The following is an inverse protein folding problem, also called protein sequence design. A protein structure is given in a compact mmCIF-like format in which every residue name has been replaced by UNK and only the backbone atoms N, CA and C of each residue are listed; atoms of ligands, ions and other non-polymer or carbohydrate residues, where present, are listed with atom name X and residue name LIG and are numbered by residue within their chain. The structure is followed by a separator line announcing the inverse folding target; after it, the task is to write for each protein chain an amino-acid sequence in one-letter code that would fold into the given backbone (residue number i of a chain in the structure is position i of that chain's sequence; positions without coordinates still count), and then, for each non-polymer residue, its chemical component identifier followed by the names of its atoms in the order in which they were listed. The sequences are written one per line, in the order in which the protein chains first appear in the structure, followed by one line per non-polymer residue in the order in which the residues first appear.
data_IF_430683501677
#
_entry.id   IF_430683501677
#
_cell.length_a   1.000
_cell.length_b   1.000
_cell.length_c   1.000
_cell.angle_alpha   90.00
_cell.angle_beta   90.00
_cell.angle_gamma   90.00
#
_symmetry.space_group_name_H-M   'P 1'
#
loop_
_entity.id
_entity.type
_entity.pdbx_description
1 polymer ?
#
# COMPACT_ATOMS: atom_id res chain seq x y z
N UNK A 1 -3.98 -12.98 -11.59
CA UNK A 1 -5.82 -14.00 -11.06
C UNK A 1 -5.93 -13.84 -9.86
N UNK A 2 -7.12 -12.86 -10.29
CA UNK A 2 -8.09 -12.44 -8.75
C UNK A 2 -8.18 -13.69 -7.42
N UNK A 3 -8.00 -13.82 -6.60
CA UNK A 3 -8.82 -14.31 -4.85
C UNK A 3 -9.33 -13.52 -4.43
N UNK A 4 -10.99 -13.76 -4.98
CA UNK A 4 -11.45 -12.86 -4.18
C UNK A 4 -12.33 -13.83 -2.90
N UNK A 5 -12.03 -13.31 -1.50
CA UNK A 5 -12.76 -13.45 -0.86
C UNK A 5 -12.83 -14.48 0.44
N UNK A 6 -11.52 -14.02 1.30
CA UNK A 6 -11.48 -14.81 2.03
C UNK A 6 -10.50 -13.61 3.01
N UNK A 7 -11.03 -12.76 3.53
CA UNK A 7 -10.29 -11.95 4.87
C UNK A 7 -11.60 -11.00 5.33
N UNK A 8 -12.85 -12.20 5.77
CA UNK A 8 -13.96 -11.39 6.43
C UNK A 8 -13.41 -11.46 7.98
N UNK A 9 -13.54 -10.64 8.87
CA UNK A 9 -12.86 -10.17 10.45
C UNK A 9 -11.49 -9.87 10.76
N UNK A 10 -11.22 -8.57 10.88
CA UNK A 10 -9.84 -8.12 11.15
C UNK A 10 -10.69 -7.64 12.59
N UNK A 11 -10.02 -8.29 13.58
CA UNK A 11 -9.84 -7.57 14.86
C UNK A 11 -8.44 -7.82 15.71
N UNK A 12 -8.50 -7.43 16.79
CA UNK A 12 -7.14 -7.32 17.12
C UNK A 12 -5.91 -8.23 17.19
N UNK A 13 -6.78 -9.53 16.79
CA UNK A 13 -5.22 -10.81 16.01
C UNK A 13 -4.82 -10.00 14.68
N UNK A 14 -4.91 -8.99 14.29
CA UNK A 14 -4.08 -8.53 13.31
C UNK A 14 -2.93 -8.63 12.83
N UNK A 15 -2.74 -7.86 14.28
CA UNK A 15 -0.81 -7.34 14.52
C UNK A 15 -0.62 -8.61 14.70
N UNK A 16 -0.86 -10.13 15.57
CA UNK A 16 -0.72 -10.89 15.59
C UNK A 16 -0.86 -12.47 14.26
N UNK A 17 -1.31 -11.91 13.26
CA UNK A 17 -1.36 -12.64 12.09
C UNK A 17 -1.26 -11.93 11.35
N UNK A 18 -0.32 -10.99 10.92
CA UNK A 18 1.12 -10.32 10.48
C UNK A 18 2.65 -10.66 11.18
N UNK A 19 2.28 -11.04 12.21
CA UNK A 19 3.67 -11.95 13.12
C UNK A 19 3.90 -13.51 12.45
N UNK A 20 2.95 -14.02 12.19
CA UNK A 20 2.72 -15.82 12.51
C UNK A 20 2.01 -15.84 10.63
N UNK A 21 2.02 -15.17 9.80
CA UNK A 21 1.58 -15.57 8.46
C UNK A 21 2.61 -15.33 7.40
N UNK A 22 3.11 -15.78 6.76
CA UNK A 22 4.28 -15.69 5.52
C UNK A 22 3.40 -15.21 4.08
N UNK A 23 1.82 -15.46 3.77
CA UNK A 23 1.26 -14.96 3.32
C UNK A 23 0.89 -13.15 3.34
N UNK A 24 0.91 -12.65 4.59
CA UNK A 24 0.56 -11.46 5.02
C UNK A 24 1.66 -10.43 4.28
N UNK A 25 3.04 -11.01 5.09
CA UNK A 25 4.35 -10.96 4.88
C UNK A 25 4.92 -10.10 2.95
N UNK A 26 3.79 -11.02 2.36
CA UNK A 26 4.11 -10.50 1.05
C UNK A 26 3.41 -9.58 0.05
N UNK A 27 2.11 -9.84 0.71
CA UNK A 27 1.15 -8.43 0.69
C UNK A 27 1.37 -6.91 0.91
N UNK A 28 1.64 -7.18 2.43
CA UNK A 28 1.94 -5.94 3.40
C UNK A 28 2.56 -4.50 2.89
N UNK A 29 3.61 -4.76 1.80
CA UNK A 29 4.24 -3.89 1.15
C UNK A 29 2.71 -2.93 -0.11
N UNK A 30 1.52 -3.42 0.03
CA UNK A 30 0.69 -3.33 -0.71
C UNK A 30 -0.69 -2.54 -0.16
N UNK A 31 -0.61 -2.79 1.11
CA UNK A 31 -2.01 -2.40 1.66
C UNK A 31 -2.04 -1.24 2.27
N UNK A 32 -3.08 -0.71 2.46
CA UNK A 32 -3.93 0.42 1.77
C UNK A 32 -3.68 1.35 3.57
N UNK A 33 -2.77 2.60 3.99
CA UNK A 33 -2.72 2.95 5.22
C UNK A 33 -3.87 2.53 6.18
N UNK A 34 -5.44 3.16 5.84
CA UNK A 34 -6.36 2.83 6.62
C UNK A 34 -6.61 1.40 6.95
N UNK A 35 -6.02 0.39 6.38
CA UNK A 35 -6.13 -0.98 6.57
C UNK A 35 -5.18 -1.50 8.00
N UNK A 36 -4.30 -0.60 8.59
CA UNK A 36 -3.55 -0.94 10.10
C UNK A 36 -4.58 0.02 10.66
N UNK A 37 -5.33 1.04 10.51
CA UNK A 37 -6.25 1.43 11.78
C UNK A 37 -7.60 0.40 12.00
N UNK A 38 -7.89 -0.16 11.34
CA UNK A 38 -8.66 -1.00 11.58
C UNK A 38 -9.92 -0.78 10.82
N UNK A 39 -9.64 0.12 9.33
CA UNK A 39 -10.79 0.69 8.85
C UNK A 39 -11.52 -0.78 7.91
N UNK A 40 -12.92 -0.65 7.84
CA UNK A 40 -13.72 -1.67 6.90
C UNK A 40 -12.91 -1.93 5.47
N UNK A 41 -13.12 -2.91 4.52
CA UNK A 41 -12.90 -3.01 3.42
C UNK A 41 -13.38 -1.67 2.24
N UNK A 42 -12.95 -1.09 1.95
CA UNK A 42 -13.31 0.19 1.03
C UNK A 42 -12.61 -0.26 -0.10
N UNK A 43 -13.22 0.06 -1.59
CA UNK A 43 -12.44 0.33 -2.90
C UNK A 43 -11.63 1.18 -2.75
N UNK A 44 -11.38 2.06 -1.90
CA UNK A 44 -10.19 3.22 -2.15
C UNK A 44 -8.79 2.03 -1.33
N UNK A 45 -9.35 1.43 -0.78
CA UNK A 45 -7.82 0.13 -0.62
C UNK A 45 -6.90 -0.15 -1.78
N UNK A 46 -8.22 -1.00 -2.42
CA UNK A 46 -7.48 -1.48 -3.90
C UNK A 46 -6.80 -0.04 -4.91
N UNK A 47 -7.41 0.83 -4.76
CA UNK A 47 -7.30 2.03 -5.48
C UNK A 47 -5.36 2.17 -4.96
N UNK A 48 -5.16 1.95 -3.48
CA UNK A 48 -3.96 2.29 -2.88
C UNK A 48 -3.08 1.37 -3.65
N UNK A 49 -3.59 -0.13 -3.76
CA UNK A 49 -2.89 -1.41 -3.85
C UNK A 49 -2.56 -1.13 -5.47
N UNK A 50 -3.76 -0.65 -6.62
CA UNK A 50 -3.21 0.01 -7.77
C UNK A 50 -1.83 0.75 -7.73
N UNK A 51 -2.14 1.44 -6.90
CA UNK A 51 -0.85 2.38 -7.11
C UNK A 51 0.44 2.08 -7.03
N UNK A 52 0.47 1.15 -5.82
CA UNK A 52 1.79 0.43 -5.30
C UNK A 52 2.20 -0.34 -6.24
N UNK A 53 1.10 -1.18 -7.22
CA UNK A 53 1.62 -1.90 -8.80
C UNK A 53 2.15 -1.26 -9.77
N UNK A 54 1.82 0.14 -10.18
CA UNK A 54 1.95 0.56 -10.78
C UNK A 54 3.43 1.88 -10.65
N UNK A 55 3.58 1.63 -9.28
CA UNK A 55 4.67 2.60 -9.17
C UNK A 55 6.09 1.79 -9.18
N UNK A 56 5.68 0.39 -8.79
CA UNK A 56 6.44 -0.73 -8.69
C UNK A 56 6.86 -0.89 -10.24
N UNK A 57 5.71 -0.97 -11.23
CA UNK A 57 5.89 -1.41 -13.24
C UNK A 57 6.58 -0.86 -13.53
N UNK A 58 6.67 0.29 -13.14
CA UNK A 58 7.85 2.22 -13.96
C UNK A 58 8.54 2.02 -12.72
N UNK A 59 9.24 1.76 -11.84
CA UNK A 59 10.09 2.12 -11.29
C UNK A 59 11.11 0.68 -10.87
N UNK A 60 11.41 -0.53 -11.04
CA UNK A 60 11.11 -1.80 -10.75
C UNK A 60 11.40 -1.86 -9.42
N UNK A 61 11.14 -1.20 -8.06
CA UNK A 61 10.99 -1.28 -7.32
C UNK A 61 9.74 -0.46 -6.48
N UNK A 62 9.67 -1.34 -5.22
CA UNK A 62 8.46 -0.98 -4.10
C UNK A 62 8.47 0.76 -3.59
N UNK A 63 7.94 1.29 -3.53
CA UNK A 63 7.75 3.07 -3.15
C UNK A 63 8.37 2.35 -1.47
N UNK A 64 7.75 1.64 -0.86
CA UNK A 64 8.58 1.36 0.99
C UNK A 64 8.92 0.16 1.26
N UNK A 65 9.94 0.28 1.75
CA UNK A 65 10.72 -1.21 2.24
C UNK A 65 11.60 -0.76 3.44
N UNK A 66 11.24 -1.79 3.94
CA UNK A 66 11.71 -2.04 5.70
C UNK A 66 12.49 -3.16 5.82
N UNK A 67 13.66 -2.89 7.26
CA UNK A 67 14.43 -4.16 7.67
C UNK A 67 13.09 -5.23 8.03
N UNK A 68 12.18 -4.05 8.56
CA UNK A 68 10.68 -4.76 9.77
C UNK A 68 9.73 -4.48 9.67
N UNK A 69 8.88 -5.48 9.54
CA UNK A 69 7.44 -5.34 9.77
C UNK A 69 6.49 -3.84 9.64
N UNK A 70 7.13 -3.93 11.20
CA UNK A 70 7.09 -2.11 12.22
C UNK A 70 7.46 -1.00 11.58
N UNK A 71 8.68 -1.26 10.70
CA UNK A 71 9.54 -0.18 9.73
C UNK A 71 8.60 0.18 9.08
N UNK A 72 8.02 -0.87 8.49
CA UNK A 72 7.23 -0.85 6.97
C UNK A 72 5.98 -0.35 6.90
N UNK A 73 4.93 -0.41 8.42
CA UNK A 73 3.80 -0.26 8.26
C UNK A 73 4.31 1.48 8.55
N UNK A 74 5.22 1.90 9.49
CA UNK A 74 5.38 2.80 10.00
C UNK A 74 5.68 3.76 8.66
N UNK A 75 6.51 3.44 7.47
CA UNK A 75 6.91 4.04 5.89
C UNK A 75 5.24 4.36 5.63
N UNK A 76 4.40 3.13 5.13
CA UNK A 76 3.15 2.92 4.73
C UNK A 76 2.35 4.32 5.06
N UNK A 77 2.53 4.53 6.53
CA UNK A 77 1.66 5.29 7.09
C UNK A 77 1.83 6.82 7.24
N UNK A 78 2.98 6.82 7.38
CA UNK A 78 3.62 8.51 7.56
C UNK A 78 4.65 8.41 6.40
N UNK A 79 5.00 8.00 5.31
CA UNK A 79 6.60 8.51 5.12
C UNK A 79 6.10 8.84 3.95
N UNK A 80 6.15 10.00 2.93
CA UNK A 80 6.07 10.47 1.54
C UNK A 80 6.64 9.47 0.84
N UNK A 81 5.49 9.14 -0.24
CA UNK A 81 5.90 8.52 -1.98
C UNK A 81 7.50 9.02 -2.36
N UNK A 82 7.98 8.24 -2.26
CA UNK A 82 9.66 8.19 -3.34
C UNK A 82 9.19 9.26 -5.22
N UNK A 83 10.15 10.21 -4.80
CA UNK A 83 9.92 11.34 -6.17
C UNK A 83 10.26 9.71 -7.62
N UNK A 84 9.74 9.60 -8.30
CA UNK A 84 9.92 9.39 -9.79
C UNK A 84 11.30 9.71 -10.26
N UNK A 85 11.81 8.53 -11.08
CA UNK A 85 12.94 9.05 -11.32
C UNK A 85 13.06 10.40 -12.57
N UNK A 86 13.71 11.15 -12.94
CA UNK A 86 13.55 11.84 -13.61
C UNK A 86 13.33 11.48 -15.14
N UNK A 87 13.08 10.47 -15.64
CA UNK A 87 12.47 10.18 -17.32
C UNK A 87 11.35 9.77 -16.99
N UNK A 88 10.51 9.49 -15.98
CA UNK A 88 9.13 9.49 -15.41
C UNK A 88 8.85 10.50 -15.10
N UNK A 89 9.36 11.63 -14.52
CA UNK A 89 8.62 12.78 -14.02
C UNK A 89 7.86 13.20 -14.87
N UNK A 90 8.39 14.09 -16.28
CA UNK A 90 7.39 15.41 -16.70
C UNK A 90 6.17 14.60 -17.34
N UNK A 91 6.04 12.90 -17.43
CA UNK A 91 4.82 11.96 -17.78
C UNK A 91 3.66 12.22 -16.86
N UNK A 92 2.40 12.03 -16.91
CA UNK A 92 1.02 12.04 -16.86
C UNK A 92 1.21 11.11 -15.23
N UNK A 93 2.02 10.39 -15.21
CA UNK A 93 2.27 9.42 -14.22
C UNK A 93 2.77 9.48 -13.10
N UNK A 94 3.30 11.07 -12.78
CA UNK A 94 3.29 11.79 -11.44
C UNK A 94 1.92 11.99 -10.87
N UNK A 95 1.18 12.79 -11.14
CA UNK A 95 0.07 13.43 -10.60
C UNK A 95 -0.81 12.22 -10.39
N UNK A 96 -1.01 11.31 -11.15
CA UNK A 96 -1.68 10.46 -11.05
C UNK A 96 -1.53 9.38 -10.35
N UNK A 97 0.33 9.26 -10.11
CA UNK A 97 0.49 8.32 -8.84
C UNK A 97 0.33 9.41 -7.44
N UNK A 98 0.46 10.61 -7.28
CA UNK A 98 0.74 11.08 -6.15
C UNK A 98 -1.17 11.00 -5.31
N UNK A 99 -1.92 10.51 -6.35
CA UNK A 99 -3.41 10.78 -5.95
C UNK A 99 -3.91 9.53 -5.69
N UNK A 100 -3.80 8.52 -6.30
CA UNK A 100 -3.67 7.08 -6.03
C UNK A 100 -3.01 6.41 -4.88
N UNK A 101 -1.75 7.16 -4.20
CA UNK A 101 -0.88 6.70 -3.05
C UNK A 101 -1.49 7.70 -1.89
N UNK A 102 -2.13 8.84 -2.26
CA UNK A 102 -2.63 9.72 -0.90
C UNK A 102 -2.87 8.80 0.24
N UNK A 103 -2.30 9.10 1.27
CA UNK A 103 -2.74 8.68 2.77
C UNK A 103 -3.91 8.41 3.34
N UNK A 104 -4.49 9.92 3.03
CA UNK A 104 -5.96 10.20 3.11
C UNK A 104 -6.48 9.41 2.14
N UNK A 105 -7.71 8.45 2.30
CA UNK A 105 -8.83 7.77 1.67
C UNK A 105 -9.31 8.99 0.52
N UNK A 106 -9.81 9.79 1.04
CA UNK A 106 -10.46 11.22 0.59
C UNK A 106 -10.34 11.83 -0.67
N UNK A 107 -8.80 11.72 -0.60
CA UNK A 107 -7.77 12.42 -1.35
C UNK A 107 -7.75 11.45 -2.87
N UNK A 108 -7.96 10.05 -2.92
CA UNK A 108 -8.14 9.17 -3.99
C UNK A 108 -9.33 9.50 -4.56
N UNK A 109 -9.76 8.51 -5.56
CA UNK A 109 -10.09 8.83 -7.06
C UNK A 109 -12.13 8.43 -6.33
#
# INVERSE_FOLDING_TARGET
LLDFGLAASMDEQFLSRITQSQQILGSLPYMAPEQFNGADPHPCMDIYAVGICLFESVTGRLPFLAPSTAALIHQILSTPVPPLPVELAPGPVGPLLERFLAKDASDRF
#
